data_IF_261919957764
#
_entry.id   IF_261919957764
#
_cell.length_a   1.000
_cell.length_b   1.000
_cell.length_c   1.000
_cell.angle_alpha   90.00
_cell.angle_beta   90.00
_cell.angle_gamma   90.00
#
_symmetry.space_group_name_H-M   'P 1'
#
loop_
_entity.id
_entity.type
_entity.pdbx_description
1 polymer ?
#
# COMPACT_ATOMS: atom_id res chain seq x y z
N UNK A 1 3.08 -5.74 -8.51
CA UNK A 1 2.93 -5.24 -7.33
C UNK A 1 2.30 -6.53 -6.29
N UNK A 2 3.43 -7.50 -5.78
CA UNK A 2 2.73 -8.44 -4.63
C UNK A 2 2.26 -8.07 -3.66
N UNK A 3 0.92 -8.68 -2.74
CA UNK A 3 0.78 -8.28 -1.82
C UNK A 3 0.22 -9.79 -0.84
N UNK A 4 0.45 -9.83 0.38
CA UNK A 4 0.15 -10.48 1.15
C UNK A 4 -1.00 -10.87 1.17
N UNK A 5 -1.67 -12.22 0.94
CA UNK A 5 -3.50 -12.50 1.07
C UNK A 5 -3.81 -12.01 2.86
N UNK A 6 -2.99 -12.01 3.55
CA UNK A 6 -3.84 -11.06 4.61
C UNK A 6 -3.70 -9.66 4.84
N UNK A 7 -3.01 -9.16 3.77
CA UNK A 7 -2.93 -7.75 3.71
C UNK A 7 -4.25 -7.47 2.62
N UNK A 8 -4.83 -8.70 1.72
CA UNK A 8 -5.85 -8.07 0.14
C UNK A 8 -6.57 -8.48 1.38
N UNK A 9 -6.79 -9.08 2.36
CA UNK A 9 -8.16 -9.50 3.08
C UNK A 9 -8.29 -8.44 4.48
N UNK A 10 -7.35 -7.71 4.96
CA UNK A 10 -7.47 -6.32 5.38
C UNK A 10 -8.06 -5.01 4.25
N UNK A 11 -8.17 -5.21 3.45
CA UNK A 11 -8.29 -4.08 2.07
C UNK A 11 -9.71 -4.48 1.89
N UNK A 12 -9.71 -5.78 1.96
CA UNK A 12 -11.22 -5.84 1.22
C UNK A 12 -12.44 -5.37 2.54
N UNK A 13 -12.22 -6.05 3.60
CA UNK A 13 -12.75 -5.80 4.87
C UNK A 13 -12.47 -4.63 5.26
N UNK A 14 -12.10 -3.40 4.43
CA UNK A 14 -12.19 -1.94 4.82
C UNK A 14 -11.35 -1.57 5.96
N UNK A 15 -10.30 -2.37 6.23
CA UNK A 15 -9.63 -2.02 7.37
C UNK A 15 -8.19 -1.06 6.85
N UNK A 16 -7.96 -1.60 5.57
CA UNK A 16 -6.29 -0.89 5.18
C UNK A 16 -6.71 -0.76 3.77
N UNK A 17 -7.14 0.78 3.55
CA UNK A 17 -6.84 1.31 2.00
C UNK A 17 -5.80 2.61 1.66
N UNK A 18 -4.46 1.50 2.53
CA UNK A 18 -3.15 2.39 1.49
C UNK A 18 -1.72 1.45 1.61
N UNK A 19 -1.17 1.60 1.01
CA UNK A 19 0.10 0.80 0.78
C UNK A 19 1.45 1.79 0.48
N UNK A 20 1.95 1.28 1.00
CA UNK A 20 3.83 1.84 0.83
C UNK A 20 4.56 1.21 0.12
N UNK A 21 5.47 0.96 -0.79
CA UNK A 21 5.73 0.89 -1.53
C UNK A 21 7.38 1.71 -1.80
N UNK A 22 8.48 0.77 -2.09
CA UNK A 22 10.07 0.83 -2.33
C UNK A 22 10.31 0.51 -3.37
N UNK A 23 10.59 0.76 -4.40
CA UNK A 23 11.12 0.41 -5.74
C UNK A 23 11.74 1.43 -6.67
N UNK A 24 12.20 0.65 -7.87
CA UNK A 24 13.07 1.57 -8.76
C UNK A 24 12.05 1.35 -10.19
N UNK A 25 11.09 0.62 -10.30
CA UNK A 25 10.21 0.48 -11.17
C UNK A 25 8.66 0.30 -10.68
N UNK A 26 7.94 1.28 -10.76
CA UNK A 26 6.23 1.30 -10.40
C UNK A 26 5.62 0.12 -11.15
N UNK A 27 5.00 -1.21 -10.75
CA UNK A 27 4.39 -2.15 -11.59
C UNK A 27 3.05 -2.11 -11.81
N UNK A 28 2.15 -0.53 -11.20
CA UNK A 28 0.43 -0.66 -11.25
C UNK A 28 0.84 1.14 -11.60
N UNK A 29 -0.33 1.69 -11.99
CA UNK A 29 -0.75 2.94 -12.70
C UNK A 29 -2.20 3.16 -11.59
N UNK A 30 -1.79 4.55 -10.92
CA UNK A 30 -2.97 5.99 -10.56
C UNK A 30 -3.85 5.22 -11.40
N UNK A 31 -5.15 5.17 -10.86
CA UNK A 31 -6.71 4.73 -11.67
C UNK A 31 -6.33 3.59 -12.12
N UNK A 32 -5.61 2.69 -12.43
CA UNK A 32 -5.89 1.31 -12.89
C UNK A 32 -6.44 0.14 -11.74
N UNK A 33 -6.36 -1.06 -12.28
CA UNK A 33 -6.31 -1.87 -11.55
C UNK A 33 -5.58 -3.39 -11.74
N UNK A 34 -5.22 -4.06 -10.33
CA UNK A 34 -4.45 -4.87 -10.18
C UNK A 34 -5.31 -6.60 -9.47
N UNK A 35 -5.22 -7.71 -10.49
CA UNK A 35 -5.51 -8.74 -10.17
C UNK A 35 -4.83 -9.85 -9.03
N UNK A 36 -5.80 -10.07 -8.35
CA UNK A 36 -5.93 -10.94 -6.80
C UNK A 36 -6.24 -11.90 -7.00
N UNK A 37 -6.42 -12.62 -5.58
CA UNK A 37 -6.59 -13.87 -5.09
C UNK A 37 -7.82 -13.80 -4.83
N UNK A 38 -7.80 -12.30 -4.18
CA UNK A 38 -9.81 -12.29 -3.80
C UNK A 38 -10.39 -11.30 -4.88
N UNK A 39 -9.90 -10.70 -5.64
CA UNK A 39 -10.63 -10.08 -6.50
C UNK A 39 -9.84 -9.06 -7.48
N UNK A 40 -10.53 -8.25 -8.08
CA UNK A 40 -9.77 -6.95 -9.18
C UNK A 40 -9.78 -5.39 -7.60
N UNK A 41 -8.29 -5.43 -7.55
CA UNK A 41 -7.60 -4.38 -6.21
C UNK A 41 -7.54 -3.30 -7.34
N UNK A 42 -8.59 -2.16 -6.77
CA UNK A 42 -8.75 -0.44 -7.29
C UNK A 42 -7.41 -0.30 -6.91
N UNK A 43 -6.43 0.75 -7.69
CA UNK A 43 -5.73 1.84 -7.51
C UNK A 43 -6.03 3.10 -7.94
N UNK A 44 -6.22 3.84 -6.62
CA UNK A 44 -6.40 5.22 -6.44
C UNK A 44 -4.98 6.08 -6.92
N UNK A 45 -5.26 6.62 -5.97
CA UNK A 45 -3.65 7.77 -6.10
C UNK A 45 -2.81 7.19 -6.01
N UNK A 46 -1.22 7.38 -6.73
CA UNK A 46 -0.15 7.41 -6.09
C UNK A 46 0.68 8.46 -5.71
N UNK A 47 1.33 8.58 -4.87
CA UNK A 47 1.99 10.06 -4.31
C UNK A 47 3.61 9.45 -4.18
N UNK A 48 4.63 9.86 -5.18
CA UNK A 48 6.19 10.12 -4.46
C UNK A 48 6.05 10.71 -2.83
N UNK A 49 7.01 10.07 -2.26
CA UNK A 49 6.92 10.88 -0.83
C UNK A 49 8.40 10.64 -0.56
N UNK A 50 8.83 10.90 0.52
CA UNK A 50 10.03 10.66 1.95
C UNK A 50 9.50 9.80 2.72
N UNK A 51 9.48 8.41 2.81
CA UNK A 51 9.05 7.90 4.28
C UNK A 51 9.30 8.37 5.41
N UNK A 52 10.16 9.94 5.74
CA UNK A 52 10.40 10.34 6.93
C UNK A 52 9.25 11.04 7.20
N UNK A 53 8.23 11.34 6.17
CA UNK A 53 6.97 11.98 6.00
C UNK A 53 5.80 11.62 6.40
N UNK A 54 5.55 10.21 6.57
CA UNK A 54 4.64 9.35 6.91
C UNK A 54 4.50 8.91 8.38
N UNK A 55 2.99 9.72 8.24
CA UNK A 55 2.13 10.27 9.31
C UNK A 55 2.23 8.50 10.43
N UNK A 56 1.56 8.64 11.69
CA UNK A 56 0.78 7.86 12.08
C UNK A 56 -0.32 7.48 11.73
N UNK A 57 -1.07 8.22 11.33
CA UNK A 57 -2.37 8.03 10.74
C UNK A 57 -2.14 7.25 9.07
N UNK A 58 -1.72 7.63 8.50
CA UNK A 58 -0.83 6.67 6.95
C UNK A 58 -0.74 5.43 7.41
N UNK A 59 0.25 5.13 8.58
CA UNK A 59 1.30 4.34 9.28
C UNK A 59 -0.35 3.13 9.07
N UNK A 60 -1.13 3.68 10.07
CA UNK A 60 -2.47 2.98 10.41
C UNK A 60 -3.32 2.48 9.32
N UNK A 61 -3.70 3.19 8.74
CA UNK A 61 -4.18 2.65 7.31
C UNK A 61 -3.74 1.90 6.42
N UNK A 62 -2.20 1.66 6.27
CA UNK A 62 -2.12 0.83 6.08
C UNK A 62 -1.54 -0.61 6.40
N UNK A 63 -1.92 -0.64 7.85
CA UNK A 63 -1.90 -1.40 8.36
C UNK A 63 -0.81 -1.85 9.35
N UNK A 64 -0.37 -0.85 9.48
CA UNK A 64 0.89 -0.66 10.85
C UNK A 64 -0.30 0.06 12.13
N UNK A 65 0.51 -0.33 13.42
CA UNK A 65 0.29 0.32 14.02
C UNK A 65 0.99 1.83 14.94
N UNK A 66 1.81 2.32 14.25
CA UNK A 66 1.95 3.31 14.13
C UNK A 66 3.37 3.48 13.19
N UNK A 67 3.48 5.17 13.18
CA UNK A 67 4.90 5.60 12.09
C UNK A 67 6.43 4.25 12.98
N UNK A 68 6.38 4.19 13.71
CA UNK A 68 7.41 3.35 14.50
C UNK A 68 7.59 1.72 13.76
N UNK A 69 6.34 1.34 14.01
CA UNK A 69 6.10 -0.13 13.12
C UNK A 69 6.28 0.08 11.49
N UNK A 70 5.89 0.96 11.00
CA UNK A 70 5.96 1.30 9.82
C UNK A 70 7.67 1.18 9.78
N UNK A 71 8.29 2.09 10.02
CA UNK A 71 9.91 1.85 10.05
C UNK A 71 10.63 0.73 10.02
N UNK A 72 10.35 -0.10 10.85
CA UNK A 72 10.72 -1.60 11.11
C UNK A 72 10.66 -2.52 10.28
N UNK A 73 9.43 -1.99 9.39
CA UNK A 73 9.02 -2.49 8.34
C UNK A 73 9.81 -2.60 7.01
N UNK A 74 9.69 -0.94 7.28
CA UNK A 74 10.68 -0.60 5.92
C UNK A 74 12.26 -1.01 5.60
N UNK A 75 12.85 -0.86 6.87
CA UNK A 75 14.21 -1.52 7.13
C UNK A 75 13.90 -2.95 6.93
N UNK A 76 13.26 -3.55 6.39
CA UNK A 76 13.48 -5.28 5.97
C UNK A 76 13.49 -4.96 4.73
N UNK A 77 13.33 -4.01 3.74
CA UNK A 77 12.68 -3.81 2.44
C UNK A 77 13.82 -3.57 1.27
N UNK A 78 14.31 -4.02 0.36
CA UNK A 78 15.21 -4.09 -0.28
C UNK A 78 15.25 -2.13 -1.40
N UNK A 79 16.05 -1.59 -0.64
CA UNK A 79 16.22 -0.56 -1.12
C UNK A 79 15.59 0.05 -2.52
N UNK A 80 15.23 1.23 -2.56
CA UNK A 80 14.80 1.55 -4.19
C UNK A 80 14.91 2.85 -3.93
N UNK A 81 15.16 3.88 -5.05
CA UNK A 81 15.03 5.52 -5.09
C UNK A 81 14.01 5.67 -5.24
N UNK A 82 12.85 5.31 -5.60
CA UNK A 82 10.96 5.65 -5.21
C UNK A 82 10.44 5.25 -4.19
N UNK A 83 10.25 5.72 -3.42
CA UNK A 83 9.40 5.65 -2.10
C UNK A 83 7.83 6.25 -2.89
N UNK A 84 6.76 5.46 -2.46
CA UNK A 84 5.43 5.63 -2.73
C UNK A 84 4.02 5.35 -1.96
N UNK A 85 3.59 6.14 -1.70
CA UNK A 85 2.14 6.38 -1.06
C UNK A 85 0.98 5.79 -2.17
N UNK A 86 0.50 4.66 -2.08
CA UNK A 86 -0.46 4.18 -2.68
C UNK A 86 -2.06 4.27 -2.23
N UNK A 87 -2.90 4.56 -3.07
CA UNK A 87 -4.17 4.55 -2.50
C UNK A 87 -5.24 3.24 -2.98
N UNK A 88 -4.86 1.89 -1.93
CA UNK A 88 -5.89 0.85 -2.33
C UNK A 88 -7.44 0.98 -2.14
N UNK A 89 -8.58 -0.48 -3.03
CA UNK A 89 -9.68 -0.71 -2.07
C UNK A 89 -10.54 -1.80 -3.69
N UNK A 90 -10.94 -2.38 -3.07
CA UNK A 90 -12.03 -2.77 -3.45
C UNK A 90 -13.24 -1.94 -4.37
N UNK A 91 -13.63 -2.46 -5.45
CA UNK A 91 -15.25 -1.56 -5.53
C UNK A 91 -15.95 -2.29 -5.19
N UNK A 92 -16.99 -1.32 -4.73
CA UNK A 92 -18.30 -2.17 -3.93
C UNK A 92 -19.01 -2.95 -5.07
N UNK A 93 -19.13 -4.12 -4.56
CA UNK A 93 -19.98 -4.74 -5.73
C UNK A 93 -21.13 -4.69 -5.76
N UNK A 94 -21.46 -4.52 -7.12
CA UNK A 94 -22.90 -3.91 -7.81
C UNK A 94 -23.75 -5.21 -7.96
#
# INVERSE_FOLDING_TARGET
MLLKLELLEAIKAGQVDLVFRRWSRPSVKAGGTLKTKVGLLSIGAITDMDPADVTDADARRAGFRDVADFRKWLDTMKPGHLFQRIEVGFPPES
#
